data_IF_715830580236
#
_entry.id   IF_715830580236
#
_cell.length_a   1.000
_cell.length_b   1.000
_cell.length_c   1.000
_cell.angle_alpha   90.00
_cell.angle_beta   90.00
_cell.angle_gamma   90.00
#
_symmetry.space_group_name_H-M   'P 1'
#
loop_
_entity.id
_entity.type
_entity.pdbx_description
1 polymer ?
#
# COMPACT_ATOMS: atom_id res chain seq x y z
N UNK A 1 -5.61 -0.23 14.64
CA UNK A 1 -5.64 -0.89 13.65
C UNK A 1 -4.50 -1.77 13.03
N UNK A 2 -4.87 -2.86 12.71
CA UNK A 2 -3.22 -4.07 11.51
C UNK A 2 -2.98 -3.37 10.33
N UNK A 3 -1.75 -2.67 9.72
CA UNK A 3 -2.10 -2.28 8.87
C UNK A 3 -0.75 -3.45 8.09
N UNK A 4 -1.48 -3.49 7.00
CA UNK A 4 -0.09 -4.84 5.80
C UNK A 4 0.35 -3.65 4.69
N UNK A 5 1.71 -3.95 4.90
CA UNK A 5 2.04 -3.34 3.72
C UNK A 5 2.42 -3.97 2.89
N UNK A 6 2.65 -4.11 1.58
CA UNK A 6 2.55 -4.86 0.70
C UNK A 6 3.32 -4.56 -0.79
N UNK A 7 4.61 -4.75 -1.03
CA UNK A 7 5.36 -3.75 -1.82
C UNK A 7 5.36 -4.52 -3.05
N UNK A 8 5.64 -4.66 -4.34
CA UNK A 8 5.41 -5.51 -5.17
C UNK A 8 7.38 -5.52 -6.09
N UNK A 9 7.73 -6.37 -6.37
CA UNK A 9 9.27 -6.38 -7.54
C UNK A 9 9.13 -5.17 -8.37
N UNK A 10 8.65 -4.43 -9.24
CA UNK A 10 8.75 -3.09 -10.18
C UNK A 10 9.42 -1.77 -9.63
N UNK A 11 8.82 -2.11 -8.33
CA UNK A 11 8.91 -0.45 -7.35
C UNK A 11 9.65 -0.85 -6.04
N UNK A 12 10.61 -2.43 -6.55
CA UNK A 12 11.07 -2.83 -4.84
C UNK A 12 12.60 -1.63 -4.27
N UNK A 13 13.06 -0.75 -5.01
CA UNK A 13 14.24 -0.57 -4.73
C UNK A 13 14.11 0.63 -3.34
N UNK A 14 12.40 1.60 -3.86
CA UNK A 14 11.93 2.52 -3.11
C UNK A 14 11.04 1.91 -1.80
N UNK A 15 10.93 0.71 -1.34
CA UNK A 15 9.76 -0.12 -0.10
C UNK A 15 10.68 0.38 1.06
N UNK A 16 11.82 0.59 1.30
CA UNK A 16 11.80 0.95 2.70
C UNK A 16 12.03 2.44 2.94
N UNK A 17 11.80 3.34 1.80
CA UNK A 17 11.21 4.74 1.92
C UNK A 17 9.88 4.28 2.38
N UNK A 18 9.01 3.96 1.60
CA UNK A 18 7.95 3.94 2.03
C UNK A 18 7.39 3.44 3.27
N UNK A 19 7.53 1.97 3.77
CA UNK A 19 7.90 1.65 4.99
C UNK A 19 8.24 2.90 6.05
N UNK A 20 9.21 3.48 5.64
CA UNK A 20 9.58 4.24 6.98
C UNK A 20 9.09 5.00 7.04
N UNK A 21 7.91 5.85 5.47
CA UNK A 21 6.60 6.86 5.49
C UNK A 21 5.76 6.69 6.63
N UNK A 22 5.31 5.28 6.14
CA UNK A 22 3.99 4.71 6.73
C UNK A 22 3.73 4.82 8.25
N UNK A 23 5.38 3.77 8.85
CA UNK A 23 5.64 4.03 10.20
C UNK A 23 5.61 5.08 10.93
N UNK A 24 6.54 6.13 9.85
CA UNK A 24 6.16 7.75 11.04
C UNK A 24 4.96 7.94 11.27
N UNK A 25 3.98 8.34 10.16
CA UNK A 25 3.06 8.35 10.80
C UNK A 25 1.70 7.79 11.48
N UNK A 26 1.73 6.81 11.10
CA UNK A 26 0.54 5.67 11.89
C UNK A 26 0.92 4.92 13.28
N UNK A 27 2.13 4.70 13.37
CA UNK A 27 2.48 4.47 14.61
C UNK A 27 2.65 5.20 15.83
N UNK A 28 2.34 6.25 15.48
CA UNK A 28 2.32 7.28 16.93
C UNK A 28 0.87 7.48 16.77
N UNK A 29 -0.10 7.44 16.36
CA UNK A 29 -1.29 7.02 16.08
C UNK A 29 -2.19 5.99 17.03
N UNK A 30 -0.90 4.92 17.12
CA UNK A 30 -1.35 3.83 17.74
C UNK A 30 -1.79 2.68 16.51
N UNK A 31 -1.52 2.46 15.45
CA UNK A 31 -1.71 1.82 14.34
C UNK A 31 -0.63 0.75 14.65
N UNK A 32 -0.31 -0.69 14.39
CA UNK A 32 0.60 -1.33 14.02
C UNK A 32 0.96 -1.78 12.43
N UNK A 33 2.37 -1.26 11.77
CA UNK A 33 2.24 -1.90 10.88
C UNK A 33 3.04 -3.62 10.71
N UNK A 34 2.98 -4.07 9.38
CA UNK A 34 3.52 -5.17 9.17
C UNK A 34 3.72 -5.23 8.10
N UNK A 35 5.40 -5.57 7.82
CA UNK A 35 5.24 -5.80 5.91
C UNK A 35 5.31 -6.92 5.39
N UNK A 36 4.25 -7.33 4.85
CA UNK A 36 4.63 -8.67 4.04
C UNK A 36 5.17 -8.69 2.86
N UNK A 37 5.22 -7.62 2.27
CA UNK A 37 5.76 -7.49 1.03
C UNK A 37 7.41 -7.80 0.54
N UNK A 38 7.55 -6.98 -0.14
CA UNK A 38 9.51 -6.90 -0.44
C UNK A 38 9.80 -6.04 0.17
N UNK A 39 10.99 -6.18 1.22
CA UNK A 39 11.74 -5.30 1.74
C UNK A 39 12.82 -4.22 0.86
N UNK A 40 13.35 -5.07 -0.38
CA UNK A 40 14.34 -4.03 -1.27
C UNK A 40 14.21 -4.83 -2.46
N UNK A 41 15.06 -4.55 -3.32
CA UNK A 41 14.90 -4.85 -4.57
C UNK A 41 15.19 -6.26 -5.24
N UNK A 42 16.82 -6.48 -3.74
CA UNK A 42 17.55 -7.61 -3.80
C UNK A 42 16.79 -9.06 -2.86
N UNK A 43 15.45 -9.04 -2.39
CA UNK A 43 14.95 -9.66 -1.73
C UNK A 43 14.24 -10.62 -2.52
N UNK A 44 14.83 -11.96 -1.79
CA UNK A 44 14.89 -13.34 -2.50
C UNK A 44 13.17 -14.18 -2.67
N UNK A 45 12.58 -13.68 -1.77
CA UNK A 45 11.01 -13.83 -2.01
C UNK A 45 10.58 -12.13 -2.95
N UNK A 46 10.46 -12.62 -3.94
CA UNK A 46 10.17 -11.85 -5.16
C UNK A 46 8.51 -11.82 -5.50
N UNK A 47 8.01 -10.77 -5.69
CA UNK A 47 6.22 -10.72 -5.62
C UNK A 47 5.82 -9.66 -6.72
N UNK A 48 5.41 -10.02 -7.62
CA UNK A 48 4.63 -9.28 -8.91
C UNK A 48 3.46 -8.75 -7.84
N UNK A 49 2.49 -7.98 -8.52
CA UNK A 49 1.21 -7.40 -8.16
C UNK A 49 0.32 -8.04 -7.97
N UNK A 50 0.20 -8.97 -8.95
CA UNK A 50 -0.95 -9.70 -8.80
C UNK A 50 -0.91 -10.64 -7.65
N UNK A 51 0.51 -11.00 -7.24
CA UNK A 51 0.32 -11.82 -6.40
C UNK A 51 0.00 -11.24 -4.81
N UNK A 52 0.74 -9.98 -4.82
CA UNK A 52 0.21 -8.96 -3.74
C UNK A 52 -1.58 -8.91 -3.32
N UNK A 53 -1.85 -9.02 -4.33
CA UNK A 53 -3.63 -9.48 -4.70
C UNK A 53 -3.96 -10.15 -3.62
N UNK A 54 -3.70 -11.40 -3.96
CA UNK A 54 -3.78 -12.66 -3.17
C UNK A 54 -3.59 -12.52 -2.12
N UNK A 55 -1.95 -12.07 -1.62
CA UNK A 55 -1.64 -11.97 -0.27
C UNK A 55 -2.61 -11.11 0.16
N UNK A 56 -3.18 -9.86 -0.11
CA UNK A 56 -3.91 -8.81 0.21
C UNK A 56 -5.43 -9.35 0.66
N UNK A 57 -5.67 -10.49 0.03
CA UNK A 57 -7.03 -10.98 -0.19
C UNK A 57 -7.08 -12.45 1.01
N UNK A 58 -5.95 -12.98 1.22
CA UNK A 58 -6.05 -13.41 2.17
C UNK A 58 -6.01 -12.88 3.71
N UNK A 59 -5.35 -11.89 3.62
CA UNK A 59 -4.94 -10.71 5.50
C UNK A 59 -6.01 -10.18 5.68
N UNK A 60 -7.01 -9.31 4.64
CA UNK A 60 -7.75 -8.93 5.04
C UNK A 60 -9.25 -9.51 5.20
N UNK A 61 -9.34 -10.98 4.67
CA UNK A 61 -10.51 -12.04 4.79
C UNK A 61 -10.54 -12.72 6.08
N UNK A 62 -9.25 -13.10 6.06
CA UNK A 62 -8.54 -13.96 7.47
C UNK A 62 -8.55 -12.70 8.70
N UNK A 63 -8.77 -11.36 9.07
CA UNK A 63 -8.66 -10.73 9.84
C UNK A 63 -7.22 -10.68 10.33
N UNK A 64 -6.78 -11.21 9.76
CA UNK A 64 -5.17 -10.63 9.79
C UNK A 64 -4.45 -9.31 9.78
N UNK A 65 -5.32 -8.72 9.00
CA UNK A 65 -4.87 -7.32 8.38
C UNK A 65 -6.31 -6.69 8.70
N UNK A 66 -6.47 -5.25 9.23
CA UNK A 66 -7.25 -4.62 8.74
C UNK A 66 -7.34 -3.71 7.84
N UNK A 67 -6.26 -3.22 7.38
CA UNK A 67 -6.40 -2.16 6.02
C UNK A 67 -4.76 -2.83 5.30
N UNK A 68 -5.13 -2.32 4.24
CA UNK A 68 -3.92 -2.82 3.49
C UNK A 68 -2.95 -1.56 2.27
N UNK A 69 -1.88 -1.20 2.30
CA UNK A 69 -1.00 -0.33 1.86
C UNK A 69 -0.29 -1.44 0.93
N UNK A 70 -0.52 -0.60 -0.43
CA UNK A 70 -0.13 -1.47 -1.88
C UNK A 70 0.54 -0.07 -3.01
N UNK A 71 1.21 -0.89 -3.90
CA UNK A 71 1.21 0.03 -5.37
C UNK A 71 1.90 -0.82 -6.22
N UNK A 72 2.21 -0.30 -7.46
CA UNK A 72 3.18 -0.89 -8.61
C UNK A 72 3.12 0.73 -9.42
N UNK A 73 4.15 0.57 -10.12
CA UNK A 73 4.51 1.76 -10.80
C UNK A 73 3.36 2.61 -11.08
N UNK A 74 2.15 2.56 -11.74
CA UNK A 74 1.03 3.22 -11.88
C UNK A 74 -0.09 3.01 -10.49
N UNK A 75 0.47 2.39 -10.10
CA UNK A 75 -1.11 2.24 -8.80
C UNK A 75 -2.09 1.28 -9.31
N UNK A 76 -2.99 1.23 -10.77
CA UNK A 76 -3.49 0.89 -11.21
C UNK A 76 -3.28 -0.99 -11.33
N UNK A 77 -2.48 -1.24 -11.57
CA UNK A 77 -2.49 -3.03 -11.73
C UNK A 77 -2.77 -3.52 -10.57
N UNK A 78 -2.19 -3.09 -9.43
CA UNK A 78 -2.25 -3.95 -8.11
C UNK A 78 -3.69 -3.37 -7.59
N UNK A 79 -4.09 -2.09 -7.78
CA UNK A 79 -6.05 -2.05 -7.89
C UNK A 79 -6.52 -2.55 -8.26
N UNK A 80 -6.30 -3.28 -9.64
CA UNK A 80 -6.91 -4.21 -10.32
C UNK A 80 -7.05 -5.69 -9.49
N UNK A 81 -5.92 -5.57 -9.65
CA UNK A 81 -5.59 -7.42 -9.00
C UNK A 81 -5.96 -7.50 -7.28
N UNK A 82 -6.07 -6.66 -6.65
CA UNK A 82 -6.59 -6.65 -5.17
C UNK A 82 -8.36 -6.26 -5.36
N UNK A 83 -9.09 -5.88 -6.47
CA UNK A 83 -10.17 -5.92 -6.33
C UNK A 83 -10.71 -7.03 -7.32
N UNK A 84 -10.10 -7.91 -8.10
CA UNK A 84 -10.46 -8.87 -8.38
C UNK A 84 -10.66 -10.20 -6.87
N UNK A 85 -10.35 -10.10 -5.71
CA UNK A 85 -10.76 -10.50 -4.82
C UNK A 85 -12.62 -10.45 -4.07
N UNK A 86 -13.12 -11.40 -3.64
CA UNK A 86 -14.37 -10.43 -2.83
C UNK A 86 -13.48 -10.01 -1.16
N UNK A 87 -14.35 -9.47 -0.90
CA UNK A 87 -13.82 -8.87 0.53
C UNK A 87 -12.87 -7.53 0.20
N UNK A 88 -12.38 -7.18 -0.75
CA UNK A 88 -11.43 -6.26 -1.08
C UNK A 88 -12.14 -5.13 -1.52
N UNK A 89 -11.68 -4.00 -1.14
CA UNK A 89 -11.96 -2.55 -1.72
C UNK A 89 -10.88 -1.43 -1.92
N UNK A 90 -10.06 -1.81 -3.40
CA UNK A 90 -9.46 -1.11 -2.82
C UNK A 90 -9.54 0.30 -4.04
N UNK A 91 -8.84 1.81 -3.60
CA UNK A 91 -8.47 2.79 -3.98
C UNK A 91 -7.30 2.96 -5.01
N UNK A 92 -7.29 3.64 -6.06
CA UNK A 92 -6.20 4.20 -6.22
C UNK A 92 -6.20 5.67 -5.96
N UNK A 93 -4.69 5.86 -5.22
CA UNK A 93 -4.53 7.04 -4.37
C UNK A 93 -3.19 7.76 -4.64
N UNK A 94 -3.15 8.57 -5.17
CA UNK A 94 -2.00 9.77 -5.50
C UNK A 94 -1.32 10.38 -4.77
N UNK A 95 -2.56 11.11 -3.68
CA UNK A 95 -2.27 12.38 -3.02
C UNK A 95 -3.16 12.58 -1.78
N UNK A 96 -3.22 13.47 -0.96
CA UNK A 96 -3.96 13.67 0.34
C UNK A 96 -5.21 13.70 0.46
N UNK A 97 -5.56 14.37 -1.22
CA UNK A 97 -7.05 14.88 -1.53
C UNK A 97 -7.64 13.20 -2.14
N UNK A 98 -6.79 12.07 -2.64
CA UNK A 98 -7.72 11.09 -3.07
C UNK A 98 -8.09 9.97 -2.24
N UNK A 99 -7.10 10.75 -1.08
CA UNK A 99 -7.40 9.63 -0.10
C UNK A 99 -8.26 9.75 0.91
N UNK A 100 -8.39 11.38 1.10
CA UNK A 100 -9.94 11.63 1.89
C UNK A 100 -10.62 11.62 1.66
N UNK A 101 -10.95 12.02 -0.27
CA UNK A 101 -12.41 11.54 -0.48
C UNK A 101 -12.66 10.09 -0.58
N UNK A 102 -11.45 9.05 -0.55
CA UNK A 102 -11.53 7.58 -0.75
C UNK A 102 -12.29 6.87 0.36
N UNK A 103 -11.67 7.42 1.35
CA UNK A 103 -12.13 7.12 2.78
C UNK A 103 -13.30 7.48 3.28
N UNK A 104 -13.59 8.71 2.68
CA UNK A 104 -15.01 9.58 2.73
C UNK A 104 -16.18 8.74 2.31
N UNK A 105 -16.04 8.54 0.71
CA UNK A 105 -17.27 8.13 -0.03
C UNK A 105 -16.91 6.62 -0.09
N UNK A 106 -15.49 6.18 0.15
CA UNK A 106 -15.96 4.21 -0.53
C UNK A 106 -15.94 3.59 1.11
N UNK A 107 -14.83 4.17 1.85
CA UNK A 107 -14.61 3.51 2.95
C UNK A 107 -14.09 2.10 2.78
N UNK A 108 -13.20 1.90 2.11
CA UNK A 108 -12.90 1.05 1.62
C UNK A 108 -11.75 0.06 2.63
N UNK A 109 -10.84 -0.78 2.25
CA UNK A 109 -10.26 -1.40 3.05
C UNK A 109 -8.79 -1.44 2.68
N UNK A 110 -8.48 -1.20 1.39
CA UNK A 110 -6.70 -0.69 0.71
C UNK A 110 -7.07 0.03 -0.04
N UNK A 111 -5.52 0.53 -0.38
CA UNK A 111 -5.28 1.42 -1.49
C UNK A 111 -4.20 1.15 -1.83
N UNK A 112 -3.87 1.43 -2.99
CA UNK A 112 -2.62 0.81 -4.72
C UNK A 112 -2.07 2.31 -4.98
N UNK A 113 -0.98 3.22 -4.71
CA UNK A 113 -0.37 3.88 -5.12
C UNK A 113 0.62 3.65 -6.17
N UNK A 114 0.66 5.06 -6.92
CA UNK A 114 1.97 4.90 -7.92
C UNK A 114 2.96 5.41 -7.48
N UNK A 115 3.80 4.70 -7.38
CA UNK A 115 5.46 4.81 -7.05
C UNK A 115 6.73 4.51 -7.85
N UNK A 116 6.23 4.86 -8.98
CA UNK A 116 7.47 5.07 -10.34
C UNK A 116 7.57 6.58 -10.32
N UNK A 117 6.70 7.74 -9.85
CA UNK A 117 7.37 8.95 -10.36
C UNK A 117 7.36 9.61 -8.88
N UNK A 118 7.69 10.74 -8.69
CA UNK A 118 8.22 11.81 -7.52
C UNK A 118 8.65 11.55 -6.60
N UNK A 119 9.54 10.71 -6.42
CA UNK A 119 10.84 10.06 -5.29
C UNK A 119 12.04 10.98 -5.84
N UNK A 120 12.61 11.83 -4.97
CA UNK A 120 13.60 12.61 -5.49
C UNK A 120 12.90 14.12 -4.85
N UNK A 121 11.35 14.18 -5.58
CA UNK A 121 10.48 15.75 -6.13
C UNK A 121 9.71 15.96 -5.01
N UNK A 122 9.76 15.35 -4.01
CA UNK A 122 9.18 15.50 -2.92
C UNK A 122 7.74 14.29 -3.00
N UNK A 123 8.01 13.62 -3.57
CA UNK A 123 7.18 12.17 -3.05
C UNK A 123 7.00 11.52 -2.15
N UNK A 124 8.28 11.38 -1.15
CA UNK A 124 7.90 11.21 -0.26
C UNK A 124 7.89 11.82 1.21
N UNK A 125 7.49 13.56 0.94
CA UNK A 125 6.71 14.06 1.52
C UNK A 125 4.75 13.71 1.59
N UNK A 126 4.62 13.73 0.14
CA UNK A 126 3.65 13.43 -0.68
C UNK A 126 2.93 12.20 0.33
N UNK A 127 3.78 11.08 0.83
CA UNK A 127 3.02 9.76 1.03
C UNK A 127 3.00 10.20 2.36
N UNK A 128 3.36 10.61 3.28
CA UNK A 128 3.63 11.30 4.74
C UNK A 128 2.01 11.66 5.03
N UNK A 129 1.91 12.80 4.02
CA UNK A 129 0.69 13.42 3.80
C UNK A 129 -0.64 12.98 3.41
N UNK A 130 -0.22 11.58 2.68
CA UNK A 130 -1.77 10.68 2.19
C UNK A 130 -1.62 9.60 3.46
N UNK A 131 -0.74 9.08 3.99
CA UNK A 131 -0.75 8.59 5.39
C UNK A 131 -1.98 9.22 6.18
N UNK A 132 -1.20 10.31 6.55
CA UNK A 132 -1.97 10.82 7.33
C UNK A 132 -3.41 10.74 7.29
#
# INVERSE_FOLDING_TARGET
MKIALINENSQAAKNGIIEAALKKVVEPMGHEVVNYGMYAADDAAQLTYVQCGILAAILLNSGAADYVITGCGTGEGAMLALNSFPGVICGHVEDPVDAYTFAQINDGNAVSMPFAKGFGWGGELNLEYTFE
#
